data_IF_198603322079
#
_entry.id   IF_198603322079
#
_cell.length_a   1.000
_cell.length_b   1.000
_cell.length_c   1.000
_cell.angle_alpha   90.00
_cell.angle_beta   90.00
_cell.angle_gamma   90.00
#
_symmetry.space_group_name_H-M   'P 1'
#
loop_
_entity.id
_entity.type
_entity.pdbx_description
1 polymer ?
#
# COMPACT_ATOMS: atom_id res chain seq x y z
N UNK A 1 10.64 18.53 25.52
CA UNK A 1 8.87 18.02 25.80
C UNK A 1 8.42 18.50 24.79
N UNK A 2 8.50 17.15 23.84
CA UNK A 2 7.83 17.13 21.97
C UNK A 2 6.26 17.01 22.44
N UNK A 3 5.51 18.59 22.44
CA UNK A 3 4.09 18.25 22.03
C UNK A 3 3.62 17.39 20.75
N UNK A 4 2.99 16.15 21.26
CA UNK A 4 1.81 16.13 20.66
C UNK A 4 0.81 15.85 19.76
N UNK A 5 1.51 16.29 18.90
CA UNK A 5 1.01 16.66 17.15
C UNK A 5 1.53 15.77 16.49
N UNK A 6 0.75 14.20 16.50
CA UNK A 6 1.37 13.37 15.14
C UNK A 6 1.20 14.44 14.04
N UNK A 7 1.99 14.33 13.52
CA UNK A 7 2.46 15.23 12.12
C UNK A 7 1.13 15.14 11.06
N UNK A 8 0.35 16.25 10.90
CA UNK A 8 -0.77 15.80 9.92
C UNK A 8 -1.04 14.85 9.09
N UNK A 9 0.64 15.05 8.39
CA UNK A 9 0.55 13.86 7.31
C UNK A 9 0.64 12.84 7.82
N UNK A 10 0.78 12.35 8.88
CA UNK A 10 1.28 10.83 9.30
C UNK A 10 -0.69 10.65 9.75
N UNK A 11 -1.28 11.60 10.16
CA UNK A 11 -2.78 11.30 10.71
C UNK A 11 -3.49 11.36 9.10
N UNK A 12 -2.92 11.65 8.07
CA UNK A 12 -3.60 11.76 7.17
C UNK A 12 -3.23 10.53 6.30
N UNK A 13 -2.38 9.84 6.44
CA UNK A 13 -1.75 8.63 5.91
C UNK A 13 -2.62 7.42 6.41
N UNK A 14 -2.91 7.50 7.55
CA UNK A 14 -3.85 6.37 8.54
C UNK A 14 -4.86 6.46 8.07
N UNK A 15 -5.76 7.75 7.86
CA UNK A 15 -6.98 7.99 7.27
C UNK A 15 -7.13 7.44 5.88
N UNK A 16 -6.09 7.22 4.68
CA UNK A 16 -5.99 6.86 3.56
C UNK A 16 -6.15 5.67 3.44
N UNK A 17 -5.40 4.57 4.93
CA UNK A 17 -5.29 3.38 4.94
C UNK A 17 -6.83 2.84 5.21
N UNK A 18 -7.28 3.55 6.24
CA UNK A 18 -8.52 3.11 6.97
C UNK A 18 -9.81 3.27 5.66
N UNK A 19 -9.70 4.43 4.94
CA UNK A 19 -10.54 4.35 3.55
C UNK A 19 -10.34 3.13 2.40
N UNK A 20 -9.22 3.06 2.73
CA UNK A 20 -8.44 1.50 1.65
C UNK A 20 -9.29 0.31 2.10
N UNK A 21 -9.39 0.00 3.63
CA UNK A 21 -10.08 -1.15 3.83
C UNK A 21 -11.48 -0.72 4.27
N UNK A 22 -12.30 0.40 4.34
CA UNK A 22 -13.39 0.32 4.34
C UNK A 22 -13.60 0.63 2.81
N UNK A 23 -13.61 0.93 1.55
CA UNK A 23 -14.14 1.15 0.63
C UNK A 23 -13.73 -0.46 0.04
N UNK A 24 -12.85 -1.18 0.22
CA UNK A 24 -12.27 -2.49 -0.38
C UNK A 24 -13.10 -4.08 0.59
N UNK A 25 -13.46 -3.41 1.71
CA UNK A 25 -14.15 -4.47 2.42
C UNK A 25 -14.86 -5.13 1.55
N UNK A 26 -15.55 -6.33 1.60
CA UNK A 26 -16.46 -7.36 1.13
C UNK A 26 -15.92 -7.74 0.11
N UNK A 27 -15.11 -6.91 -0.76
CA UNK A 27 -14.37 -7.49 -2.13
C UNK A 27 -13.36 -8.43 -1.97
N UNK A 28 -12.34 -7.89 -0.78
CA UNK A 28 -10.97 -8.67 -0.71
C UNK A 28 -10.84 -8.96 0.76
N UNK A 29 -10.15 -10.00 1.23
CA UNK A 29 -9.73 -10.54 2.85
C UNK A 29 -8.50 -9.21 2.61
N UNK A 30 -8.45 -8.21 3.92
CA UNK A 30 -7.82 -7.54 4.30
C UNK A 30 -7.05 -7.79 5.40
N UNK A 31 -6.32 -7.50 5.86
CA UNK A 31 -5.54 -7.32 6.92
C UNK A 31 -4.44 -6.31 7.47
N UNK A 32 -4.68 -5.33 8.65
CA UNK A 32 -4.01 -4.64 8.93
C UNK A 32 -2.59 -5.13 9.84
N UNK A 33 -1.48 -4.66 9.15
CA UNK A 33 -0.39 -4.77 9.32
C UNK A 33 0.17 -3.47 9.98
N UNK A 34 0.78 -3.44 11.69
CA UNK A 34 1.24 -2.63 11.93
C UNK A 34 2.41 -2.48 13.08
N UNK A 35 3.33 -1.95 12.72
CA UNK A 35 4.74 -1.97 13.51
C UNK A 35 5.64 -0.87 13.72
N UNK A 36 6.69 -0.96 14.30
CA UNK A 36 7.67 0.35 14.65
C UNK A 36 7.43 1.29 13.43
N UNK A 37 7.25 2.47 13.17
CA UNK A 37 7.87 3.15 11.41
C UNK A 37 6.91 2.20 10.19
N UNK A 38 5.87 1.51 10.25
CA UNK A 38 4.98 1.10 8.98
C UNK A 38 4.09 0.67 9.55
N UNK A 39 3.06 1.04 8.86
CA UNK A 39 1.58 0.86 8.56
C UNK A 39 0.58 0.76 7.09
N UNK A 40 0.19 -0.73 7.24
CA UNK A 40 0.08 -1.07 5.62
C UNK A 40 -1.35 -2.35 5.70
N UNK A 41 -1.83 -2.13 5.41
CA UNK A 41 -2.96 -3.01 4.88
C UNK A 41 -2.45 -4.06 3.66
N UNK A 42 -2.35 -5.43 4.13
CA UNK A 42 -1.80 -6.59 3.16
C UNK A 42 -3.46 -7.23 2.65
N UNK A 43 -3.39 -7.46 1.20
CA UNK A 43 -4.50 -7.95 1.01
C UNK A 43 -4.17 -9.73 0.83
N UNK A 44 -5.11 -10.46 1.12
CA UNK A 44 -4.79 -12.03 1.22
C UNK A 44 -6.08 -12.70 0.49
N UNK A 45 -5.41 -13.76 0.12
CA UNK A 45 -6.27 -15.01 -0.83
C UNK A 45 -7.33 -15.50 0.42
N UNK A 46 -8.14 -16.45 0.42
CA UNK A 46 -9.36 -17.06 1.33
C UNK A 46 -8.59 -17.85 2.34
N UNK A 47 -7.41 -18.50 1.85
CA UNK A 47 -6.69 -18.69 2.41
C UNK A 47 -5.66 -18.24 3.63
N UNK A 48 -6.17 -17.12 3.24
CA UNK A 48 -4.66 -16.04 4.45
C UNK A 48 -3.62 -15.54 3.80
N UNK A 49 -3.00 -16.35 2.80
CA UNK A 49 -2.05 -15.77 2.16
C UNK A 49 -2.05 -14.72 1.97
N UNK A 50 -0.92 -13.86 1.77
CA UNK A 50 -0.97 -12.15 1.41
C UNK A 50 -0.49 -12.20 0.03
N UNK A 51 -1.23 -11.20 -0.86
CA UNK A 51 -0.51 -11.51 -2.35
C UNK A 51 -0.17 -9.92 -2.37
N UNK A 52 -1.05 -8.84 -2.11
CA UNK A 52 -0.81 -7.54 -2.61
C UNK A 52 -0.81 -6.99 -0.97
N UNK A 53 0.32 -5.42 -0.93
CA UNK A 53 1.01 -4.64 -0.17
C UNK A 53 0.31 -3.39 -0.63
N UNK A 54 -0.38 -2.63 0.63
CA UNK A 54 -0.33 -1.02 0.64
C UNK A 54 -0.25 -0.35 1.64
N UNK A 55 0.45 0.36 2.17
CA UNK A 55 1.03 1.18 3.40
C UNK A 55 1.75 1.88 2.99
N UNK A 56 2.50 2.75 4.26
CA UNK A 56 3.25 3.98 4.45
C UNK A 56 4.55 3.33 5.78
N UNK A 57 5.73 3.14 5.41
CA UNK A 57 6.95 2.51 5.70
C UNK A 57 7.49 4.30 6.09
N UNK A 58 8.07 4.40 6.99
CA UNK A 58 9.01 5.55 7.26
C UNK A 58 10.31 5.69 7.08
N UNK A 59 10.91 4.47 7.15
CA UNK A 59 12.28 4.28 6.71
C UNK A 59 12.19 4.98 4.88
N UNK A 60 11.18 4.36 4.13
CA UNK A 60 11.28 4.47 2.57
C UNK A 60 10.46 5.66 2.54
N UNK A 61 9.71 6.53 3.12
CA UNK A 61 9.54 7.47 3.16
C UNK A 61 10.52 8.38 3.03
N UNK A 62 11.11 8.10 4.16
CA UNK A 62 12.02 9.53 5.00
C UNK A 62 13.23 9.22 3.31
N UNK A 63 13.80 8.24 3.00
CA UNK A 63 14.51 8.55 1.81
C UNK A 63 13.93 8.53 0.48
N UNK A 64 13.13 8.70 0.10
CA UNK A 64 12.36 8.84 -1.32
C UNK A 64 11.43 10.21 -1.15
N UNK A 65 10.66 10.60 -0.45
CA UNK A 65 10.03 11.52 0.03
C UNK A 65 8.51 11.27 -0.88
N UNK A 66 8.07 9.60 -0.98
CA UNK A 66 7.03 9.63 -0.72
C UNK A 66 6.69 8.63 0.27
N UNK A 67 5.08 9.01 0.57
CA UNK A 67 4.40 8.65 2.15
C UNK A 67 3.92 7.20 1.86
N UNK A 68 3.40 6.85 0.81
CA UNK A 68 2.24 5.37 0.88
C UNK A 68 2.94 5.06 -0.77
N UNK A 69 3.03 3.78 -0.53
CA UNK A 69 3.25 2.38 -1.31
C UNK A 69 2.73 1.23 -1.60
N UNK A 70 2.95 0.59 -2.75
CA UNK A 70 1.80 -0.42 -2.75
C UNK A 70 2.91 -1.38 -3.47
N UNK A 71 2.45 -2.89 -3.84
CA UNK A 71 3.10 -4.17 -4.31
C UNK A 71 3.04 -5.23 -3.56
N UNK A 72 4.09 -6.39 -3.94
CA UNK A 72 4.01 -7.45 -3.79
C UNK A 72 5.30 -7.79 -2.95
N UNK A 73 5.54 -9.05 -2.02
CA UNK A 73 6.40 -9.29 -1.56
C UNK A 73 7.15 -10.37 -2.28
N UNK A 74 8.85 -10.32 -2.78
CA UNK A 74 9.21 -11.63 -3.34
C UNK A 74 8.96 -12.72 -3.77
N UNK A 75 8.82 -13.27 -2.23
CA UNK A 75 8.60 -14.34 -1.72
C UNK A 75 6.80 -14.94 -1.35
N UNK A 76 5.59 -14.08 -1.84
CA UNK A 76 4.67 -14.66 -2.59
C UNK A 76 4.45 -15.39 -3.49
N UNK A 77 3.32 -15.61 -3.93
CA UNK A 77 2.76 -16.38 -4.84
C UNK A 77 3.28 -16.07 -6.59
N UNK A 78 4.58 -17.07 -7.02
CA UNK A 78 5.84 -16.43 -8.00
C UNK A 78 4.60 -15.81 -9.48
N UNK A 79 3.36 -16.56 -9.32
CA UNK A 79 2.71 -15.70 -10.31
C UNK A 79 2.24 -14.34 -10.24
N UNK A 80 1.84 -14.52 -8.82
CA UNK A 80 1.22 -12.86 -8.79
C UNK A 80 2.69 -11.82 -8.66
N UNK A 81 3.43 -12.02 -8.60
CA UNK A 81 4.48 -11.50 -8.39
C UNK A 81 5.30 -11.30 -9.98
N UNK A 82 5.39 -12.07 -10.85
CA UNK A 82 5.66 -11.80 -12.13
C UNK A 82 5.04 -11.30 -12.71
N UNK A 83 3.59 -11.46 -12.70
CA UNK A 83 2.49 -10.22 -13.14
C UNK A 83 2.99 -8.88 -12.83
N UNK A 84 3.18 -8.58 -11.59
CA UNK A 84 3.34 -7.28 -10.95
C UNK A 84 4.81 -6.50 -11.32
N UNK A 85 5.61 -7.39 -11.77
CA UNK A 85 7.10 -6.86 -12.58
C UNK A 85 6.42 -6.79 -13.98
N UNK A 86 5.95 -7.54 -14.75
CA UNK A 86 5.57 -6.81 -15.89
C UNK A 86 4.68 -6.05 -16.16
N UNK A 87 3.91 -5.49 -15.24
CA UNK A 87 2.87 -4.20 -15.24
C UNK A 87 4.21 -2.89 -14.94
N UNK A 88 5.07 -3.37 -14.22
CA UNK A 88 5.72 -2.54 -13.21
C UNK A 88 7.36 -2.77 -13.23
N UNK A 89 7.65 -2.48 -14.51
CA UNK A 89 9.24 -2.65 -14.48
C UNK A 89 10.19 -1.93 -13.68
N UNK A 90 9.45 -1.15 -13.19
CA UNK A 90 10.48 0.03 -12.73
C UNK A 90 10.54 -0.07 -11.44
N UNK A 91 9.44 -1.30 -10.32
CA UNK A 91 9.43 -1.45 -9.14
C UNK A 91 10.50 -1.33 -8.22
N UNK A 92 10.43 0.04 -7.00
CA UNK A 92 12.12 -1.02 -6.38
C UNK A 92 12.08 -1.70 -5.37
N UNK A 93 13.26 -2.51 -4.82
CA UNK A 93 13.38 -3.52 -3.85
C UNK A 93 13.60 -3.05 -2.87
N UNK A 94 12.58 -3.25 -1.61
CA UNK A 94 12.75 -2.64 -0.18
C UNK A 94 12.49 -3.84 0.32
N UNK A 95 13.20 -4.37 1.67
CA UNK A 95 13.06 -5.20 2.22
C UNK A 95 12.12 -6.68 2.01
N UNK A 96 12.86 -7.14 1.02
CA UNK A 96 11.89 -8.32 0.21
C UNK A 96 11.35 -7.81 -0.58
N UNK A 97 10.78 -6.58 -0.30
CA UNK A 97 9.08 -6.10 -1.34
C UNK A 97 9.68 -5.69 -2.91
N UNK A 98 9.01 -6.01 -3.69
CA UNK A 98 9.16 -5.09 -4.94
C UNK A 98 7.98 -3.94 -4.82
N UNK A 99 8.00 -2.60 -4.94
CA UNK A 99 7.17 -1.61 -4.40
C UNK A 99 7.22 -0.34 -5.64
N UNK A 100 6.16 0.41 -5.56
CA UNK A 100 5.64 1.21 -6.63
C UNK A 100 5.11 2.85 -5.71
N UNK A 101 6.10 3.91 -5.87
CA UNK A 101 5.04 4.89 -4.59
C UNK A 101 3.89 4.83 -5.71
N UNK A 102 2.73 5.49 -4.63
CA UNK A 102 1.73 5.85 -5.18
C UNK A 102 1.99 7.64 -5.43
N UNK A 103 1.54 7.68 -6.60
CA UNK A 103 1.86 9.33 -7.05
C UNK A 103 0.04 10.02 -6.92
N UNK A 104 0.23 10.06 -5.92
CA UNK A 104 -1.06 10.78 -5.14
C UNK A 104 -0.59 12.36 -4.45
N UNK A 105 -0.06 12.81 -4.62
CA UNK A 105 0.97 14.12 -4.31
C UNK A 105 -0.57 15.16 -3.51
N UNK A 106 -1.68 15.04 -4.26
CA UNK A 106 -2.75 15.90 -4.21
C UNK A 106 -3.26 15.71 -2.70
N UNK A 107 -3.34 13.87 -2.42
CA UNK A 107 -4.15 13.50 -1.50
C UNK A 107 -3.82 13.53 -0.16
N UNK A 108 -2.44 13.66 -0.07
CA UNK A 108 -1.66 13.70 0.99
C UNK A 108 -1.36 15.56 1.83
N UNK A 109 -2.02 16.07 1.15
CA UNK A 109 -2.12 17.70 1.36
C UNK A 109 -3.89 18.34 1.55
N UNK A 110 -5.13 16.78 2.03
CA UNK A 110 -6.21 17.13 1.84
C UNK A 110 -6.58 16.57 0.81
N UNK A 111 -6.81 16.41 -0.21
CA UNK A 111 -6.97 15.83 -1.10
C UNK A 111 -8.25 14.58 -0.74
N UNK A 112 -8.83 14.41 -2.37
CA UNK A 112 -9.81 13.08 -1.79
C UNK A 112 -8.95 11.55 -2.00
N UNK A 113 -9.20 11.03 -1.30
CA UNK A 113 -8.81 9.76 -0.70
C UNK A 113 -9.03 8.58 -2.33
N UNK A 114 -10.38 8.94 -3.07
CA UNK A 114 -11.29 8.35 -4.27
C UNK A 114 -9.62 7.92 -5.17
N UNK A 115 -9.02 8.77 -5.74
CA UNK A 115 -7.59 8.54 -6.83
C UNK A 115 -6.78 7.47 -6.00
N UNK A 116 -6.78 7.45 -4.73
CA UNK A 116 -5.99 6.24 -3.89
C UNK A 116 -6.56 5.07 -4.15
N UNK A 117 -8.20 4.77 -3.75
CA UNK A 117 -8.75 3.75 -3.83
C UNK A 117 -8.90 2.94 -5.35
N UNK A 118 -9.06 4.02 -6.58
CA UNK A 118 -8.85 3.91 -7.50
C UNK A 118 -7.75 3.34 -8.23
N UNK A 119 -6.56 3.71 -7.86
CA UNK A 119 -5.32 3.17 -8.61
C UNK A 119 -4.80 1.85 -7.92
N UNK A 120 -5.74 1.28 -6.47
CA UNK A 120 -5.17 0.18 -5.65
C UNK A 120 -6.44 -0.86 -6.24
N UNK A 121 -7.27 -0.45 -6.34
CA UNK A 121 -8.34 -1.47 -7.53
C UNK A 121 -8.17 -1.51 -8.77
N UNK A 122 -7.43 -1.00 -9.53
CA UNK A 122 -6.92 -0.95 -11.32
C UNK A 122 -5.91 -1.73 -10.87
N UNK A 123 -4.79 -2.12 -9.72
CA UNK A 123 -3.75 -3.04 -9.46
C UNK A 123 -4.12 -4.35 -8.96
N UNK A 124 -5.28 -4.46 -8.06
CA UNK A 124 -6.00 -5.77 -7.39
C UNK A 124 -6.37 -6.26 -8.36
N UNK A 125 -7.22 -5.95 -9.63
CA UNK A 125 -8.13 -6.33 -10.72
C UNK A 125 -7.42 -6.68 -11.51
N UNK A 126 -5.91 -6.08 -11.86
CA UNK A 126 -5.09 -6.70 -12.91
C UNK A 126 -4.59 -7.91 -12.26
N UNK A 127 -4.12 -8.19 -11.13
CA UNK A 127 -3.34 -9.14 -10.49
C UNK A 127 -3.65 -10.78 -10.34
N UNK A 128 -5.92 -10.39 -10.38
CA UNK A 128 -6.38 -11.28 -9.67
C UNK A 128 -7.05 -11.70 -11.34
N UNK A 129 -7.02 -10.95 -12.52
CA UNK A 129 -7.58 -11.84 -13.58
C UNK A 129 -7.09 -12.80 -13.67
N UNK A 130 -7.57 -14.25 -13.60
CA UNK A 130 -6.74 -15.35 -14.47
C UNK A 130 -6.98 -15.29 -15.46
#
# INVERSE_FOLDING_TARGET
MFSADTPKIISRLYDIIAALESGLAGRFTLRLHQCPGERALLFTQTDGTPFFYCGAWYELWSRSNFPLWYGVNAQWNAETVQRFLERHPEAVAFEGYRLCRAECAPVFEDGPVDPVIELIQSELAFLTQA
#
